data_IF_683598322518
#
_entry.id   IF_683598322518
#
_cell.length_a   1.000
_cell.length_b   1.000
_cell.length_c   1.000
_cell.angle_alpha   90.00
_cell.angle_beta   90.00
_cell.angle_gamma   90.00
#
_symmetry.space_group_name_H-M   'P 1'
#
loop_
_entity.id
_entity.type
_entity.pdbx_description
1 polymer ?
#
# COMPACT_ATOMS: atom_id res chain seq x y z
N UNK A 1 27.16 7.69 -17.31
CA UNK A 1 26.10 9.35 -17.82
C UNK A 1 24.90 9.53 -18.74
N UNK A 2 24.23 8.85 -19.55
CA UNK A 2 23.09 8.53 -20.04
C UNK A 2 22.00 8.96 -18.90
N UNK A 3 22.43 8.27 -17.66
CA UNK A 3 21.99 7.63 -16.65
C UNK A 3 21.66 8.68 -15.45
N UNK A 4 22.28 9.70 -15.28
CA UNK A 4 22.48 10.61 -14.26
C UNK A 4 21.74 11.69 -14.84
N UNK A 5 21.85 12.43 -16.22
CA UNK A 5 20.96 13.40 -16.94
C UNK A 5 19.52 13.29 -17.04
N UNK A 6 19.37 11.84 -17.01
CA UNK A 6 17.50 11.28 -17.04
C UNK A 6 17.29 11.47 -15.84
N UNK A 7 18.08 11.32 -14.57
CA UNK A 7 18.28 11.20 -12.76
C UNK A 7 17.70 12.67 -12.85
N UNK A 8 18.52 13.64 -12.92
CA UNK A 8 18.25 14.61 -13.14
C UNK A 8 17.49 15.57 -13.00
N UNK A 9 16.92 14.98 -14.64
CA UNK A 9 15.35 15.65 -15.75
C UNK A 9 14.50 15.15 -14.39
N UNK A 10 14.09 14.26 -13.75
CA UNK A 10 13.17 13.77 -13.00
C UNK A 10 13.46 13.92 -11.62
N UNK A 11 14.25 14.96 -11.47
CA UNK A 11 14.20 16.41 -10.40
C UNK A 11 13.76 17.57 -10.32
N UNK A 12 13.65 18.11 -11.40
CA UNK A 12 13.22 19.03 -11.77
C UNK A 12 11.35 19.00 -11.92
N UNK A 13 10.47 19.52 -10.85
CA UNK A 13 9.77 19.69 -10.14
C UNK A 13 8.76 20.79 -11.19
N UNK A 14 8.46 20.38 -12.01
CA UNK A 14 7.43 21.49 -12.94
C UNK A 14 6.36 21.91 -12.11
N UNK A 15 6.03 23.33 -11.40
CA UNK A 15 5.01 23.55 -10.46
C UNK A 15 3.90 23.20 -11.37
N UNK A 16 2.53 22.68 -10.57
CA UNK A 16 1.32 22.18 -11.46
C UNK A 16 0.95 23.44 -12.48
N UNK A 17 1.17 24.69 -12.16
CA UNK A 17 0.68 25.85 -12.38
C UNK A 17 0.75 26.05 -13.99
N UNK A 18 2.09 25.83 -13.86
CA UNK A 18 2.76 26.00 -14.81
C UNK A 18 2.23 24.70 -16.44
N UNK A 19 2.04 23.52 -16.07
CA UNK A 19 2.05 22.28 -16.46
C UNK A 19 0.40 22.95 -17.21
N UNK A 20 -0.45 23.22 -16.34
CA UNK A 20 -1.80 23.88 -16.32
C UNK A 20 -1.79 24.72 -17.63
N UNK A 21 -1.20 25.74 -17.25
CA UNK A 21 -1.06 26.64 -18.65
C UNK A 21 -0.26 26.74 -19.13
N UNK A 22 0.65 25.86 -19.50
CA UNK A 22 1.62 25.21 -20.87
C UNK A 22 0.34 24.20 -21.71
N UNK A 23 -0.17 23.24 -21.00
CA UNK A 23 -1.54 22.79 -21.46
C UNK A 23 -2.40 23.52 -22.32
N UNK A 24 -3.11 24.61 -21.72
CA UNK A 24 -4.01 25.72 -21.99
C UNK A 24 -3.20 26.02 -23.45
N UNK A 25 -2.29 26.36 -23.05
CA UNK A 25 -1.60 27.23 -24.33
C UNK A 25 -1.36 26.44 -25.86
N UNK A 26 -1.18 25.13 -25.61
CA UNK A 26 -0.86 24.08 -26.56
C UNK A 26 -1.85 23.84 -27.07
N UNK A 27 -3.40 23.82 -26.13
CA UNK A 27 -4.77 23.97 -26.66
C UNK A 27 -5.39 24.96 -27.65
N UNK A 28 -4.82 26.24 -27.33
CA UNK A 28 -5.26 27.24 -27.70
C UNK A 28 -4.82 27.46 -28.77
N UNK A 29 -3.25 27.25 -29.30
CA UNK A 29 -2.66 27.19 -30.30
C UNK A 29 -2.86 26.58 -31.43
N UNK A 30 -3.52 24.78 -31.07
CA UNK A 30 -4.10 23.99 -32.13
C UNK A 30 -5.64 23.97 -32.28
N UNK A 31 -6.37 25.10 -31.07
CA UNK A 31 -7.43 25.33 -31.73
C UNK A 31 -7.90 26.39 -33.20
N UNK A 32 -6.59 27.52 -32.57
CA UNK A 32 -6.22 28.72 -33.89
C UNK A 32 -5.96 27.90 -35.08
N UNK A 33 -4.92 26.83 -34.77
CA UNK A 33 -4.39 26.30 -36.18
C UNK A 33 -5.51 25.79 -37.27
N UNK A 34 -6.41 24.73 -36.26
CA UNK A 34 -7.64 24.00 -36.94
C UNK A 34 -8.52 25.02 -37.30
N UNK A 35 -8.60 26.47 -36.80
CA UNK A 35 -9.64 27.09 -37.38
C UNK A 35 -9.35 27.70 -38.30
N UNK A 36 -7.70 28.41 -38.68
CA UNK A 36 -7.42 28.81 -40.11
C UNK A 36 -7.32 28.04 -40.86
N UNK A 37 -6.93 26.85 -40.75
CA UNK A 37 -7.07 25.70 -41.58
C UNK A 37 -8.64 25.36 -42.14
N UNK A 38 -9.24 25.38 -41.34
CA UNK A 38 -10.96 25.50 -41.97
C UNK A 38 -11.38 26.43 -42.33
N UNK A 39 -11.17 27.70 -41.90
CA UNK A 39 -11.47 29.23 -43.01
C UNK A 39 -10.61 28.85 -44.35
N UNK A 40 -9.67 28.42 -44.11
CA UNK A 40 -8.81 27.80 -45.55
C UNK A 40 -9.61 27.13 -46.18
N UNK A 41 -9.95 26.20 -46.18
CA UNK A 41 -10.71 25.25 -46.71
C UNK A 41 -12.30 25.63 -47.13
N UNK A 42 -13.07 26.65 -46.19
CA UNK A 42 -14.26 27.18 -46.94
C UNK A 42 -14.07 28.75 -47.87
N UNK A 43 -12.76 28.86 -47.58
CA UNK A 43 -13.22 30.18 -48.63
C UNK A 43 -12.05 29.73 -49.78
N UNK A 44 -11.84 28.41 -50.27
CA UNK A 44 -10.99 27.74 -51.23
C UNK A 44 -9.49 28.47 -51.15
N UNK A 45 -9.05 29.04 -50.56
CA UNK A 45 -7.83 29.40 -50.67
C UNK A 45 -6.68 28.78 -49.89
N UNK A 46 -5.97 27.82 -50.87
CA UNK A 46 -5.04 26.57 -50.78
C UNK A 46 -3.96 27.30 -50.16
N UNK A 47 -3.59 28.80 -50.06
CA UNK A 47 -2.43 29.03 -49.45
C UNK A 47 -2.45 28.87 -47.81
N UNK A 48 -3.80 29.76 -47.51
CA UNK A 48 -4.31 29.35 -45.90
C UNK A 48 -4.08 27.70 -45.26
N UNK A 49 -4.57 26.61 -46.35
CA UNK A 49 -4.44 25.71 -45.79
C UNK A 49 -2.72 25.35 -45.59
N UNK A 50 -2.11 25.28 -46.64
CA UNK A 50 -0.57 24.91 -46.67
C UNK A 50 0.16 25.85 -45.80
N UNK A 51 -0.43 27.13 -45.35
CA UNK A 51 0.55 27.58 -43.79
C UNK A 51 -0.35 27.01 -42.80
N UNK A 52 -1.78 26.85 -42.37
CA UNK A 52 -1.75 25.70 -41.36
C UNK A 52 -1.25 24.62 -41.11
N UNK A 53 -1.08 23.55 -42.25
CA UNK A 53 -0.45 22.28 -41.82
C UNK A 53 0.96 22.60 -41.78
N UNK A 54 1.69 23.40 -42.15
CA UNK A 54 2.88 23.73 -41.75
C UNK A 54 3.12 24.24 -40.67
N UNK A 55 2.32 24.94 -40.04
CA UNK A 55 2.24 25.69 -38.52
C UNK A 55 2.11 24.22 -37.44
N UNK A 56 1.06 23.52 -38.26
CA UNK A 56 0.76 21.89 -37.18
C UNK A 56 1.78 21.51 -37.32
N UNK A 57 2.80 20.92 -38.28
CA UNK A 57 3.43 20.31 -38.47
C UNK A 57 4.92 20.36 -37.25
N UNK A 58 5.00 22.15 -37.24
CA UNK A 58 5.99 22.55 -36.51
C UNK A 58 5.37 22.32 -34.57
N UNK A 59 4.15 22.44 -34.57
CA UNK A 59 3.70 22.78 -33.43
C UNK A 59 3.65 21.12 -32.66
N UNK A 60 3.43 19.99 -33.84
CA UNK A 60 2.87 18.56 -32.57
C UNK A 60 4.12 18.25 -31.98
N UNK A 61 6.08 18.30 -32.40
CA UNK A 61 6.73 17.76 -31.25
C UNK A 61 6.83 18.41 -30.50
N UNK A 62 6.21 20.08 -29.90
CA UNK A 62 6.06 20.90 -29.45
C UNK A 62 5.19 20.32 -27.87
N UNK A 63 3.98 20.36 -28.45
CA UNK A 63 2.53 19.78 -28.28
C UNK A 63 2.84 18.03 -27.44
N UNK A 64 3.70 17.48 -28.08
CA UNK A 64 3.75 15.95 -27.64
C UNK A 64 5.08 16.14 -26.39
N UNK A 65 5.71 17.01 -26.68
CA UNK A 65 6.89 17.21 -25.44
C UNK A 65 6.07 18.18 -24.04
N UNK A 66 5.43 18.47 -24.78
CA UNK A 66 4.50 19.38 -23.08
C UNK A 66 3.30 18.49 -22.49
N UNK A 67 2.39 17.45 -23.55
CA UNK A 67 2.05 16.13 -22.83
C UNK A 67 2.75 15.66 -22.15
N UNK A 68 4.04 15.35 -22.81
CA UNK A 68 4.73 13.88 -22.02
C UNK A 68 5.09 14.53 -20.57
N UNK A 69 5.28 16.20 -20.52
CA UNK A 69 5.66 16.92 -19.89
C UNK A 69 4.45 16.72 -18.29
N UNK A 70 3.84 16.56 -18.66
CA UNK A 70 1.89 16.90 -17.97
C UNK A 70 2.45 15.23 -16.90
N UNK A 71 2.49 14.18 -18.00
CA UNK A 71 2.33 13.26 -17.69
C UNK A 71 3.36 12.66 -16.70
N UNK A 72 4.66 13.37 -16.55
CA UNK A 72 5.95 12.88 -15.89
C UNK A 72 5.04 14.03 -14.05
N UNK A 73 5.06 13.22 -13.59
CA UNK A 73 4.19 13.12 -11.90
C UNK A 73 5.87 12.31 -11.66
N UNK A 74 6.80 13.51 -11.33
CA UNK A 74 7.89 13.15 -10.70
C UNK A 74 8.11 14.15 -9.67
N UNK A 75 8.44 13.92 -8.36
CA UNK A 75 8.64 15.08 -7.19
C UNK A 75 8.68 13.93 -5.85
N UNK A 76 9.11 14.34 -4.78
CA UNK A 76 8.56 14.07 -3.48
C UNK A 76 7.37 13.82 -3.10
N UNK A 77 6.23 14.86 -3.31
CA UNK A 77 5.13 14.93 -3.32
C UNK A 77 3.68 13.71 -3.90
N UNK A 78 4.60 13.42 -5.18
CA UNK A 78 4.00 12.18 -5.58
C UNK A 78 4.45 11.18 -4.81
N UNK A 79 5.65 11.03 -4.43
CA UNK A 79 6.09 9.61 -3.46
C UNK A 79 5.27 9.13 -2.16
N UNK A 80 5.20 10.69 -2.00
CA UNK A 80 4.22 10.81 -0.11
C UNK A 80 2.82 10.31 -0.44
N UNK A 81 2.23 10.92 -1.66
CA UNK A 81 0.60 10.69 -1.86
C UNK A 81 0.55 8.82 -2.18
N UNK A 82 1.46 8.45 -3.17
CA UNK A 82 1.97 6.81 -3.39
C UNK A 82 1.54 6.70 -2.30
N UNK A 83 2.77 6.04 -0.98
CA UNK A 83 3.29 6.04 -0.19
C UNK A 83 1.83 6.00 0.11
N UNK A 84 1.45 7.17 0.64
CA UNK A 84 -0.08 7.12 1.96
C UNK A 84 -1.14 6.49 0.76
N UNK A 85 -1.20 6.30 -0.44
CA UNK A 85 -2.04 5.95 -0.87
C UNK A 85 -2.25 3.64 -0.53
N UNK A 86 -0.79 3.50 -0.53
CA UNK A 86 -0.71 2.32 0.14
C UNK A 86 -0.99 2.23 1.66
N UNK A 87 -0.17 2.12 2.35
CA UNK A 87 -0.60 2.74 3.49
C UNK A 87 -1.80 3.05 3.60
N UNK A 88 -2.76 3.75 3.50
CA UNK A 88 -4.15 4.16 3.86
C UNK A 88 -5.03 3.12 3.62
N UNK A 89 -5.08 3.16 2.09
CA UNK A 89 -5.95 2.18 1.08
C UNK A 89 -5.67 0.55 1.10
N UNK A 90 -4.94 0.45 0.29
CA UNK A 90 -4.12 -0.85 -0.02
C UNK A 90 -4.04 -2.22 0.82
N UNK A 91 -3.12 -1.69 1.52
CA UNK A 91 -3.11 -2.29 3.05
C UNK A 91 -4.58 -2.67 3.51
N UNK A 92 -5.28 -2.02 4.15
CA UNK A 92 -6.50 -2.22 4.96
C UNK A 92 -6.98 -2.88 4.28
N UNK A 93 -7.42 -2.39 2.95
CA UNK A 93 -8.44 -3.52 1.82
C UNK A 93 -7.79 -4.68 1.91
N UNK A 94 -6.61 -5.02 1.83
CA UNK A 94 -6.45 -6.48 2.06
C UNK A 94 -6.58 -7.10 3.21
N UNK A 95 -5.96 -6.14 3.86
CA UNK A 95 -6.56 -6.43 5.46
C UNK A 95 -7.37 -7.34 5.85
N UNK A 96 -8.79 -6.20 5.26
CA UNK A 96 -10.22 -6.69 5.39
C UNK A 96 -10.39 -8.19 4.94
N UNK A 97 -9.51 -8.75 4.62
CA UNK A 97 -9.73 -10.31 3.58
C UNK A 97 -8.79 -11.46 4.41
N UNK A 98 -8.39 -10.87 5.38
CA UNK A 98 -7.88 -12.20 6.42
C UNK A 98 -8.75 -13.40 6.97
N UNK A 99 -9.80 -12.59 7.38
CA UNK A 99 -10.57 -13.50 7.77
C UNK A 99 -11.58 -13.98 6.50
N UNK A 100 -11.50 -15.35 6.46
CA UNK A 100 -12.32 -16.13 5.87
C UNK A 100 -13.55 -16.52 6.21
N UNK A 101 -14.87 -15.55 5.75
CA UNK A 101 -16.09 -15.70 5.96
C UNK A 101 -16.41 -17.18 5.68
N UNK A 102 -16.66 -18.11 7.04
CA UNK A 102 -16.82 -19.43 6.95
C UNK A 102 -17.87 -19.35 6.55
N UNK A 103 -18.82 -18.85 6.23
CA UNK A 103 -20.38 -19.27 6.05
C UNK A 103 -20.44 -18.34 4.13
N UNK A 104 -19.10 -18.96 3.77
CA UNK A 104 -19.29 -18.38 1.86
C UNK A 104 -20.21 -19.48 1.04
N UNK A 105 -21.64 -19.47 1.21
CA UNK A 105 -22.20 -20.14 0.67
C UNK A 105 -22.03 -19.49 -0.88
N UNK A 106 -21.45 -21.27 -1.44
CA UNK A 106 -20.77 -20.59 -3.09
C UNK A 106 -21.95 -20.13 -4.06
N UNK A 107 -22.45 -19.41 -4.16
CA UNK A 107 -23.46 -18.74 -4.21
C UNK A 107 -22.74 -19.02 -6.16
N UNK A 108 -23.92 -19.54 -7.12
CA UNK A 108 -23.55 -19.69 -8.84
C UNK A 108 -22.79 -18.65 -9.20
N UNK A 109 -21.88 -18.08 -10.01
CA UNK A 109 -21.34 -16.88 -10.13
C UNK A 109 -22.10 -16.40 -10.98
N UNK A 110 -23.31 -15.76 -11.32
CA UNK A 110 -23.89 -15.31 -12.55
C UNK A 110 -23.11 -13.92 -12.95
N UNK A 111 -22.43 -14.00 -14.05
CA UNK A 111 -21.97 -12.75 -14.71
C UNK A 111 -23.02 -11.62 -15.12
N UNK A 112 -23.22 -10.87 -13.83
CA UNK A 112 -24.41 -9.93 -14.55
C UNK A 112 -23.39 -8.78 -15.02
N UNK A 113 -23.66 -9.03 -16.35
CA UNK A 113 -23.04 -7.93 -17.55
C UNK A 113 -24.12 -7.05 -17.17
N UNK A 114 -23.69 -5.67 -16.23
CA UNK A 114 -24.12 -4.58 -16.47
C UNK A 114 -23.19 -3.34 -15.98
N UNK A 115 -22.60 -2.38 -16.68
CA UNK A 115 -22.16 -0.92 -16.30
C UNK A 115 -21.81 -0.68 -15.27
N UNK A 116 -20.92 0.50 -15.09
CA UNK A 116 -19.84 0.46 -13.99
C UNK A 116 -20.50 1.10 -12.59
N UNK A 117 -20.61 0.54 -11.94
CA UNK A 117 -20.85 0.86 -10.20
C UNK A 117 -19.61 1.24 -9.06
N UNK A 118 -18.25 1.01 -10.11
CA UNK A 118 -17.31 1.56 -9.56
C UNK A 118 -17.09 2.99 -9.39
N UNK A 119 -18.49 3.61 -10.17
CA UNK A 119 -17.93 5.05 -9.60
C UNK A 119 -18.98 5.65 -8.54
N UNK A 120 -19.76 4.55 -7.92
CA UNK A 120 -20.54 4.96 -7.16
C UNK A 120 -19.85 4.36 -5.79
N UNK A 121 -18.98 3.43 -5.33
CA UNK A 121 -18.27 2.96 -4.52
C UNK A 121 -17.42 3.89 -3.76
N UNK A 122 -17.01 5.12 -4.74
CA UNK A 122 -15.76 5.47 -4.18
C UNK A 122 -16.10 6.98 -3.28
N UNK A 123 -17.35 7.07 -2.59
CA UNK A 123 -18.29 8.40 -2.59
C UNK A 123 -18.42 8.01 -0.95
N UNK A 124 -18.73 6.46 -0.10
CA UNK A 124 -18.77 6.31 1.41
C UNK A 124 -17.84 5.95 2.13
N UNK A 125 -16.82 7.16 1.81
CA UNK A 125 -15.67 6.94 2.61
C UNK A 125 -15.67 7.85 3.52
N UNK A 126 -16.28 9.17 3.67
CA UNK A 126 -16.08 10.32 4.08
C UNK A 126 -16.87 10.81 5.02
N UNK A 127 -17.64 9.45 5.29
CA UNK A 127 -18.99 9.44 6.55
C UNK A 127 -18.88 8.85 7.57
N UNK A 128 -18.10 8.15 7.93
CA UNK A 128 -17.25 7.55 9.46
C UNK A 128 -17.63 8.33 10.55
N UNK A 129 -18.46 8.81 10.80
CA UNK A 129 -18.67 9.38 12.15
C UNK A 129 -18.50 7.71 12.72
N UNK A 130 -17.69 7.82 13.65
CA UNK A 130 -18.21 6.74 14.98
C UNK A 130 -18.93 5.77 15.10
N UNK A 131 -18.24 4.61 15.04
CA UNK A 131 -18.66 3.23 14.71
C UNK A 131 -18.58 2.75 15.86
N UNK A 132 -19.31 3.63 17.25
CA UNK A 132 -19.25 3.56 18.88
C UNK A 132 -20.74 3.01 19.02
N UNK A 133 -21.87 2.84 18.24
CA UNK A 133 -22.91 2.81 18.52
C UNK A 133 -23.74 1.28 17.61
N UNK A 134 -22.96 0.85 16.75
CA UNK A 134 -23.62 -0.07 16.33
C UNK A 134 -23.85 -1.55 17.23
N UNK A 135 -24.87 -2.23 17.04
CA UNK A 135 -25.45 -3.54 18.26
C UNK A 135 -24.26 -4.24 17.95
N UNK A 136 -23.61 -5.40 19.35
CA UNK A 136 -22.66 -6.67 19.36
C UNK A 136 -22.95 -6.79 18.23
N UNK A 137 -24.21 -7.46 17.90
CA UNK A 137 -24.84 -8.50 17.18
C UNK A 137 -24.27 -8.14 15.37
N UNK A 138 -23.56 -6.94 14.77
CA UNK A 138 -23.62 -6.22 13.70
C UNK A 138 -22.32 -6.31 13.37
N UNK A 139 -21.63 -6.45 14.34
CA UNK A 139 -20.28 -6.19 14.64
C UNK A 139 -19.40 -7.13 13.16
N UNK A 140 -18.49 -6.57 12.28
CA UNK A 140 -17.99 -7.00 11.31
C UNK A 140 -16.89 -8.12 12.50
N UNK A 141 -16.94 -9.26 11.80
CA UNK A 141 -15.65 -10.40 12.99
C UNK A 141 -14.51 -9.96 12.85
N UNK A 142 -14.19 -8.57 12.33
CA UNK A 142 -12.39 -7.86 11.89
C UNK A 142 -13.06 -6.54 11.76
N UNK A 143 -12.46 -6.34 13.10
CA UNK A 143 -12.02 -4.51 12.86
C UNK A 143 -10.72 -3.99 12.44
N UNK A 144 -10.73 -3.12 12.09
CA UNK A 144 -9.49 -2.79 11.39
C UNK A 144 -8.94 -1.31 11.91
N UNK A 145 -8.77 -0.77 12.81
CA UNK A 145 -8.38 0.69 13.60
C UNK A 145 -6.87 1.08 12.65
N UNK A 146 -6.53 2.35 11.86
CA UNK A 146 -5.28 3.02 11.38
C UNK A 146 -4.99 4.09 12.02
N UNK A 147 -3.78 4.17 12.47
CA UNK A 147 -3.21 5.89 12.72
C UNK A 147 -2.46 6.27 11.57
N UNK A 148 -2.42 7.18 10.81
CA UNK A 148 -1.90 7.69 10.24
C UNK A 148 -1.60 9.37 9.94
N UNK A 149 -0.29 9.82 9.77
CA UNK A 149 -0.32 11.52 9.86
C UNK A 149 0.28 11.09 8.10
N UNK A 150 -0.37 12.33 7.55
CA UNK A 150 -0.10 12.74 5.60
C UNK A 150 1.65 13.21 6.39
N UNK A 151 2.53 12.45 5.07
CA UNK A 151 3.64 12.69 4.50
C UNK A 151 4.56 11.77 5.97
N UNK A 152 4.26 11.24 6.62
CA UNK A 152 4.56 10.24 7.14
C UNK A 152 4.67 8.67 6.32
N UNK A 153 6.09 8.41 6.51
CA UNK A 153 6.31 7.09 5.56
C UNK A 153 5.84 5.98 6.73
N UNK A 154 4.88 5.50 7.23
CA UNK A 154 4.84 4.43 8.08
C UNK A 154 3.04 5.02 8.50
N UNK A 155 2.64 3.31 8.64
CA UNK A 155 1.42 3.59 9.57
C UNK A 155 1.37 2.53 10.64
N UNK A 156 0.45 2.87 11.48
CA UNK A 156 -0.23 1.88 12.47
C UNK A 156 -1.42 1.53 12.50
N UNK A 157 -1.81 -0.14 12.35
CA UNK A 157 -2.52 -0.97 12.16
C UNK A 157 -2.74 -1.80 13.76
N UNK A 158 -3.83 -1.38 13.66
CA UNK A 158 -4.49 -2.57 15.12
C UNK A 158 -5.90 -3.67 14.49
N UNK A 159 -6.02 -4.54 14.79
CA UNK A 159 -6.44 -5.42 14.18
C UNK A 159 -7.14 -6.04 15.13
N UNK A 160 -8.59 -6.25 15.51
CA UNK A 160 -9.32 -6.79 16.22
C UNK A 160 -10.19 -7.90 15.37
N UNK A 161 -9.58 -9.22 15.95
CA UNK A 161 -10.52 -10.50 15.18
C UNK A 161 -10.74 -11.43 16.13
N UNK A 162 -11.93 -12.48 15.83
CA UNK A 162 -12.80 -13.75 16.84
C UNK A 162 -11.63 -13.51 18.73
N UNK A 163 -11.49 -11.93 18.78
CA UNK A 163 -11.09 -11.51 20.16
C UNK A 163 -9.69 -11.40 20.69
N UNK A 164 -8.93 -11.96 19.35
CA UNK A 164 -7.63 -11.65 19.15
C UNK A 164 -7.17 -10.22 18.98
N UNK A 165 -6.37 -9.64 19.54
CA UNK A 165 -5.99 -8.28 18.82
C UNK A 165 -4.07 -7.80 18.81
N UNK A 166 -4.42 -7.45 17.26
CA UNK A 166 -2.36 -7.40 17.24
C UNK A 166 -2.15 -6.39 16.54
N UNK A 167 -1.21 -5.46 17.08
CA UNK A 167 -0.79 -4.47 16.55
C UNK A 167 0.68 -4.67 15.88
N UNK A 168 0.41 -3.74 14.71
CA UNK A 168 1.24 -3.76 13.38
C UNK A 168 1.37 -2.54 12.89
N UNK A 169 2.89 -2.60 12.68
CA UNK A 169 3.25 -1.13 11.90
C UNK A 169 4.04 -1.25 10.78
N UNK A 170 3.58 -0.71 9.63
CA UNK A 170 4.33 -0.75 8.89
C UNK A 170 4.95 0.16 8.12
N UNK A 171 6.22 0.60 7.84
CA UNK A 171 6.92 1.54 7.18
C UNK A 171 7.66 1.32 6.23
N UNK A 172 7.54 2.47 5.14
CA UNK A 172 7.80 2.39 3.38
C UNK A 172 8.72 2.93 3.37
N UNK A 173 9.58 2.78 3.09
CA UNK A 173 11.14 3.86 3.23
C UNK A 173 11.62 3.20 1.50
N UNK A 174 11.02 3.68 0.59
CA UNK A 174 11.39 3.95 -0.56
C UNK A 174 11.57 3.07 -0.95
N UNK A 175 11.82 1.84 -1.16
CA UNK A 175 12.87 0.67 -1.81
C UNK A 175 12.84 -0.72 -0.48
N UNK A 176 12.45 -0.27 0.54
CA UNK A 176 12.80 -0.71 2.14
C UNK A 176 11.37 -1.04 2.69
N UNK A 177 10.35 -1.77 2.82
CA UNK A 177 9.61 -1.99 3.69
C UNK A 177 9.86 -2.63 5.28
N UNK A 178 9.57 -1.81 6.36
CA UNK A 178 9.50 -2.52 7.53
C UNK A 178 8.44 -2.97 8.46
N UNK A 179 8.22 -3.99 8.45
CA UNK A 179 6.63 -4.45 8.98
C UNK A 179 6.97 -5.00 10.51
N UNK A 180 6.89 -4.31 11.40
CA UNK A 180 6.84 -3.92 13.35
C UNK A 180 5.41 -4.82 13.57
N UNK A 181 5.67 -6.20 13.73
CA UNK A 181 4.92 -7.07 14.66
C UNK A 181 4.83 -6.55 16.68
N UNK A 182 4.00 -6.01 16.62
CA UNK A 182 3.77 -5.32 17.97
C UNK A 182 3.40 -6.64 19.02
N UNK A 183 4.39 -6.77 20.26
CA UNK A 183 3.41 -7.69 21.17
C UNK A 183 3.77 -6.78 22.88
N UNK A 184 2.67 -7.39 22.96
CA UNK A 184 2.63 -6.80 24.66
C UNK A 184 3.85 -7.48 25.41
N UNK A 185 4.62 -6.50 26.27
CA UNK A 185 5.88 -6.37 27.03
C UNK A 185 5.60 -7.64 27.96
N UNK A 186 4.68 -7.92 28.02
CA UNK A 186 4.13 -9.18 28.90
C UNK A 186 4.18 -10.45 28.17
N UNK A 187 3.80 -10.69 27.31
CA UNK A 187 4.43 -11.69 26.14
C UNK A 187 5.79 -11.73 25.97
N UNK A 188 6.44 -10.79 25.73
CA UNK A 188 8.03 -10.49 25.19
C UNK A 188 8.94 -11.17 25.71
N UNK A 189 8.96 -11.97 26.94
CA UNK A 189 9.83 -12.81 27.20
C UNK A 189 10.05 -14.06 26.31
N UNK A 190 8.75 -14.40 26.18
CA UNK A 190 8.64 -15.56 25.10
C UNK A 190 8.69 -15.75 23.75
N UNK A 191 9.14 -14.61 23.45
CA UNK A 191 8.93 -14.68 21.93
C UNK A 191 10.92 -14.18 22.19
N UNK A 192 11.54 -13.28 22.61
CA UNK A 192 12.78 -12.56 22.87
C UNK A 192 14.08 -14.27 22.52
N UNK A 193 13.46 -15.44 22.93
CA UNK A 193 14.08 -16.26 23.41
C UNK A 193 14.08 -17.08 21.47
N UNK A 194 12.97 -17.00 21.07
CA UNK A 194 13.00 -17.22 19.43
C UNK A 194 13.49 -16.32 18.49
N UNK A 195 13.45 -15.05 18.50
CA UNK A 195 14.15 -14.24 18.09
C UNK A 195 15.37 -14.24 17.79
N UNK A 196 15.85 -14.58 18.86
CA UNK A 196 17.45 -15.14 19.19
C UNK A 196 17.83 -16.37 18.57
N UNK A 197 17.09 -17.01 18.58
CA UNK A 197 17.65 -18.37 18.13
C UNK A 197 17.51 -17.78 16.20
N UNK A 198 15.98 -17.49 15.79
CA UNK A 198 15.96 -17.82 14.56
C UNK A 198 16.78 -16.99 13.79
N UNK A 199 18.19 -15.74 14.54
CA UNK A 199 18.41 -14.35 14.22
C UNK A 199 20.40 -15.64 14.04
N UNK A 200 20.15 -16.79 14.52
CA UNK A 200 21.23 -17.61 14.96
C UNK A 200 21.24 -18.74 13.46
N UNK A 201 20.20 -19.12 13.57
CA UNK A 201 19.94 -19.65 12.23
C UNK A 201 20.33 -19.34 10.82
N UNK A 202 20.64 -18.47 11.16
CA UNK A 202 21.28 -18.01 9.42
C UNK A 202 22.35 -19.13 8.86
N UNK A 203 22.80 -19.98 9.63
CA UNK A 203 23.95 -21.37 9.42
C UNK A 203 23.36 -22.59 10.02
N UNK A 204 22.17 -22.83 10.73
CA UNK A 204 21.73 -23.76 11.13
C UNK A 204 21.49 -24.90 10.13
N UNK A 205 21.94 -26.20 10.00
CA UNK A 205 21.63 -27.32 8.85
C UNK A 205 20.50 -27.54 9.27
N UNK A 206 19.93 -27.91 8.60
CA UNK A 206 18.10 -28.10 9.13
C UNK A 206 17.63 -29.60 9.68
N UNK A 207 18.39 -30.32 10.17
CA UNK A 207 19.05 -31.81 10.40
C UNK A 207 18.53 -31.76 11.97
N UNK A 208 18.38 -31.14 13.00
CA UNK A 208 18.69 -30.83 14.29
C UNK A 208 17.10 -30.74 14.65
N UNK A 209 16.10 -32.57 14.77
CA UNK A 209 14.98 -32.39 15.11
C UNK A 209 14.44 -32.67 16.46
N UNK A 210 15.23 -31.80 17.30
CA UNK A 210 15.28 -31.62 18.67
C UNK A 210 14.24 -30.41 19.43
N UNK A 211 14.02 -29.58 18.92
CA UNK A 211 13.51 -28.62 19.47
C UNK A 211 12.04 -28.68 19.68
N UNK A 212 11.74 -29.35 20.85
CA UNK A 212 9.96 -29.15 21.14
C UNK A 212 9.30 -28.58 20.47
N UNK A 213 8.14 -29.92 19.84
CA UNK A 213 7.25 -29.24 18.91
C UNK A 213 5.82 -29.06 19.46
N UNK A 214 5.86 -28.20 20.75
CA UNK A 214 4.86 -27.36 21.29
C UNK A 214 4.76 -26.01 21.02
N UNK A 215 4.65 -25.38 20.49
CA UNK A 215 4.15 -24.02 20.62
C UNK A 215 5.22 -22.73 21.05
N UNK A 216 5.94 -22.70 20.14
CA UNK A 216 7.15 -21.55 19.98
C UNK A 216 5.93 -20.35 19.20
N UNK A 217 5.84 -19.19 19.59
CA UNK A 217 4.66 -18.01 19.00
C UNK A 217 5.63 -17.56 17.39
N UNK A 218 4.36 -17.60 16.59
CA UNK A 218 4.92 -17.12 15.08
C UNK A 218 6.37 -17.87 14.70
N UNK A 219 6.40 -18.96 14.93
CA UNK A 219 7.80 -20.28 14.63
C UNK A 219 7.14 -20.09 13.04
N UNK A 220 6.17 -20.47 12.29
CA UNK A 220 6.16 -20.30 11.11
C UNK A 220 5.46 -19.17 10.14
N UNK A 221 5.46 -18.35 10.93
CA UNK A 221 4.87 -17.02 10.43
C UNK A 221 6.22 -16.67 9.84
N UNK A 222 7.65 -16.37 11.05
CA UNK A 222 9.08 -15.78 11.11
C UNK A 222 9.38 -16.73 9.86
N UNK A 223 9.08 -18.40 9.71
CA UNK A 223 9.88 -19.01 8.67
C UNK A 223 9.29 -18.51 7.27
N UNK A 224 7.85 -18.64 7.14
CA UNK A 224 7.17 -17.83 6.04
C UNK A 224 8.16 -16.71 5.77
N UNK A 225 8.21 -15.87 6.63
CA UNK A 225 8.32 -14.15 5.91
C UNK A 225 9.46 -14.53 5.57
N UNK A 226 10.78 -15.30 6.18
CA UNK A 226 12.07 -15.49 5.35
C UNK A 226 12.34 -15.90 4.46
N UNK A 227 11.02 -17.16 3.81
CA UNK A 227 10.84 -18.02 2.63
C UNK A 227 10.31 -16.83 1.47
N UNK A 228 9.96 -15.59 1.98
CA UNK A 228 9.07 -14.59 1.07
C UNK A 228 10.05 -13.24 1.04
N UNK A 229 11.19 -13.63 1.10
CA UNK A 229 12.24 -12.59 1.07
C UNK A 229 12.84 -11.73 2.18
N UNK A 230 12.08 -11.40 3.47
CA UNK A 230 12.17 -11.02 4.80
C UNK A 230 13.23 -11.53 5.43
N UNK A 231 14.20 -9.80 5.76
CA UNK A 231 14.92 -10.14 6.94
C UNK A 231 14.51 -10.05 8.16
N UNK A 232 14.95 -10.92 8.89
CA UNK A 232 14.30 -10.64 10.62
C UNK A 232 15.96 -9.37 11.11
N UNK A 233 15.23 -8.69 12.09
CA UNK A 233 16.00 -7.57 12.60
C UNK A 233 16.22 -8.38 14.11
N UNK A 234 17.43 -9.36 14.67
CA UNK A 234 17.24 -9.85 15.66
C UNK A 234 17.15 -8.96 17.14
N UNK A 235 17.37 -7.88 17.00
CA UNK A 235 17.26 -7.20 18.20
C UNK A 235 15.90 -6.30 18.02
N UNK A 236 14.71 -6.59 18.50
CA UNK A 236 13.39 -6.57 19.33
C UNK A 236 13.46 -4.82 19.22
N UNK A 237 12.39 -4.49 19.15
CA UNK A 237 12.46 -2.69 19.15
C UNK A 237 11.05 -2.52 20.22
N UNK A 238 11.47 -1.42 20.89
CA UNK A 238 10.61 -1.25 22.05
C UNK A 238 9.45 -0.15 21.35
N UNK A 239 8.50 -0.34 21.37
CA UNK A 239 7.06 0.95 20.97
C UNK A 239 6.67 0.99 22.03
N UNK A 240 5.72 2.23 21.94
CA UNK A 240 4.35 2.53 23.06
C UNK A 240 3.76 2.84 21.88
N UNK A 241 2.55 2.13 22.65
CA UNK A 241 0.86 2.71 21.91
C UNK A 241 -0.19 2.72 22.59
N UNK A 242 -0.49 4.03 23.10
CA UNK A 242 -1.55 4.30 24.40
C UNK A 242 -1.09 4.13 25.36
N UNK A 243 0.61 4.75 25.74
CA UNK A 243 1.01 4.33 26.73
C UNK A 243 1.18 3.25 27.08
N UNK A 244 1.12 1.63 26.66
CA UNK A 244 1.57 0.70 26.68
C UNK A 244 2.38 0.55 26.24
N UNK A 245 3.49 -0.66 26.59
CA UNK A 245 4.68 -0.60 26.44
C UNK A 245 4.71 -2.01 25.43
N UNK A 246 4.94 -2.02 24.26
CA UNK A 246 4.84 -3.26 23.07
C UNK A 246 6.63 -3.17 23.13
N UNK A 247 7.20 -4.62 22.58
CA UNK A 247 7.97 -5.40 22.00
C UNK A 247 7.81 -5.59 20.62
N UNK A 248 8.75 -4.79 19.55
CA UNK A 248 8.37 -5.21 17.92
C UNK A 248 9.38 -5.94 17.27
N UNK A 249 8.60 -7.29 16.48
CA UNK A 249 9.80 -7.93 15.67
C UNK A 249 10.00 -7.21 14.77
N UNK A 250 10.69 -6.78 13.93
CA UNK A 250 11.35 -6.14 13.20
C UNK A 250 11.45 -6.73 11.94
N UNK A 251 10.83 -7.19 10.56
CA UNK A 251 10.43 -7.94 9.36
C UNK A 251 11.03 -6.92 8.52
N UNK A 252 12.25 -6.58 8.16
CA UNK A 252 12.43 -5.62 6.52
C UNK A 252 12.68 -6.66 4.86
N UNK A 253 11.93 -6.12 4.10
CA UNK A 253 11.92 -6.33 3.04
C UNK A 253 12.08 -5.65 1.88
N UNK A 254 12.80 -6.33 1.20
CA UNK A 254 13.50 -5.27 -0.21
C UNK A 254 12.53 -5.32 -1.10
N UNK A 255 11.89 -3.88 -1.49
CA UNK A 255 10.41 -3.63 -2.44
C UNK A 255 11.38 -3.80 -3.79
N UNK A 256 10.38 -4.05 -5.04
CA UNK A 256 10.94 -3.67 -6.22
C UNK A 256 11.39 -2.15 -6.44
N UNK A 257 12.42 -1.78 -7.59
CA UNK A 257 12.61 0.02 -7.83
C UNK A 257 11.61 0.19 -8.03
N UNK A 258 10.43 0.25 -8.56
CA UNK A 258 9.44 0.98 -9.39
C UNK A 258 8.16 0.93 -8.18
N UNK A 259 8.14 -0.37 -7.20
CA UNK A 259 7.28 -0.51 -6.46
C UNK A 259 5.65 0.38 -6.02
N UNK A 260 6.67 2.00 -5.71
CA UNK A 260 5.00 2.76 -5.36
C UNK A 260 4.84 3.23 -6.74
N UNK A 261 4.67 3.04 -8.17
CA UNK A 261 4.55 2.86 -9.31
C UNK A 261 3.33 1.46 -9.94
N UNK A 262 4.23 0.37 -9.84
CA UNK A 262 3.79 -0.82 -10.11
C UNK A 262 2.83 -1.09 -9.38
N UNK A 263 1.34 -1.20 -9.67
CA UNK A 263 0.24 -1.50 -8.97
C UNK A 263 0.20 -3.14 -8.63
N UNK A 264 0.82 -3.82 -9.62
CA UNK A 264 0.69 -5.50 -9.21
C UNK A 264 1.99 -5.98 -7.77
N UNK A 265 3.46 -5.18 -8.27
CA UNK A 265 3.70 -5.10 -6.60
C UNK A 265 3.73 -4.88 -5.59
N UNK A 266 2.53 -4.01 -5.74
CA UNK A 266 1.78 -3.11 -4.29
C UNK A 266 0.77 -4.26 -3.87
N UNK A 267 0.20 -4.75 -5.35
CA UNK A 267 -0.58 -6.01 -4.41
C UNK A 267 -0.29 -7.33 -3.89
N UNK A 268 0.86 -7.59 -4.59
CA UNK A 268 1.69 -9.09 -3.98
C UNK A 268 2.28 -8.24 -2.98
N UNK A 269 2.55 -7.71 -2.79
CA UNK A 269 3.14 -7.32 -1.30
C UNK A 269 2.40 -7.05 -0.19
N UNK A 270 0.90 -6.47 -0.40
CA UNK A 270 -0.48 -6.05 0.33
C UNK A 270 -0.99 -7.64 0.77
N UNK A 271 -0.97 -8.67 -0.28
CA UNK A 271 -1.46 -10.55 -0.13
C UNK A 271 -0.24 -10.89 0.29
N UNK A 272 0.87 -10.40 0.36
CA UNK A 272 1.70 -11.40 1.51
C UNK A 272 1.87 -10.91 2.87
N UNK A 273 1.83 -9.97 2.98
CA UNK A 273 0.94 -8.99 4.03
C UNK A 273 0.28 -9.39 4.87
N UNK A 274 -1.39 -9.83 3.94
CA UNK A 274 -2.31 -10.04 4.22
C UNK A 274 -1.88 -12.05 4.87
N UNK A 275 -1.28 -12.46 4.02
CA UNK A 275 -1.16 -14.08 4.44
C UNK A 275 -0.22 -14.24 5.54
N UNK A 276 0.74 -12.92 5.59
CA UNK A 276 1.58 -13.23 7.12
C UNK A 276 0.71 -13.19 8.24
N UNK A 277 0.08 -11.85 8.17
CA UNK A 277 -1.31 -11.67 9.10
C UNK A 277 -2.06 -12.54 10.09
N UNK A 278 -2.76 -13.07 8.46
CA UNK A 278 -3.48 -15.00 8.51
C UNK A 278 -2.87 -15.70 9.58
N UNK A 279 -1.66 -15.55 9.30
CA UNK A 279 -0.47 -16.60 10.15
C UNK A 279 -0.20 -16.43 11.43
N UNK A 280 0.07 -15.02 11.54
CA UNK A 280 0.26 -14.51 13.09
C UNK A 280 -1.05 -14.93 13.81
N UNK A 281 -2.42 -14.43 13.34
CA UNK A 281 -3.47 -14.76 13.98
C UNK A 281 -4.01 -16.34 14.21
N UNK A 282 -3.42 -17.64 13.61
CA UNK A 282 -3.90 -18.38 13.66
C UNK A 282 -2.77 -19.09 15.08
N UNK A 283 -1.93 -18.68 14.34
CA UNK A 283 -0.50 -18.59 15.68
C UNK A 283 -0.27 -18.00 16.95
N UNK A 284 -1.42 -16.94 16.98
CA UNK A 284 -1.49 -16.20 18.03
C UNK A 284 -2.21 -16.70 19.05
N UNK A 285 -1.76 -17.36 20.28
CA UNK A 285 -2.60 -17.82 21.26
C UNK A 285 -2.40 -16.98 22.95
N UNK A 286 -1.97 -16.29 23.10
CA UNK A 286 -1.75 -15.80 24.35
C UNK A 286 -2.60 -15.61 25.51
N UNK A 287 -4.10 -15.11 24.75
CA UNK A 287 -5.05 -15.33 25.94
C UNK A 287 -5.38 -16.44 26.24
N UNK A 288 -5.15 -18.06 25.79
CA UNK A 288 -5.55 -19.31 26.81
C UNK A 288 -4.97 -19.20 27.96
N UNK A 289 -3.77 -18.62 28.36
CA UNK A 289 -3.04 -18.47 29.63
C UNK A 289 -3.13 -17.74 30.71
N UNK A 290 -4.06 -16.76 30.23
CA UNK A 290 -4.21 -15.45 31.45
C UNK A 290 -5.17 -15.27 31.88
N UNK A 291 -6.13 -16.72 32.34
CA UNK A 291 -7.33 -16.86 33.02
C UNK A 291 -8.52 -16.37 33.15
N UNK A 292 -8.15 -14.95 33.03
CA UNK A 292 -9.36 -13.81 32.64
C UNK A 292 -9.81 -14.01 31.93
N UNK A 293 -11.27 -14.97 32.22
CA UNK A 293 -12.54 -15.49 31.70
C UNK A 293 -13.05 -14.24 32.07
N UNK A 294 -13.27 -13.15 31.79
CA UNK A 294 -14.10 -11.74 32.16
C UNK A 294 -15.17 -12.39 31.27
N UNK A 295 -16.54 -12.44 32.06
CA UNK A 295 -17.78 -13.04 31.49
C UNK A 295 -18.83 -12.01 30.89
N UNK A 296 -18.11 -11.74 29.70
CA UNK A 296 -19.44 -10.54 28.98
C UNK A 296 -20.79 -10.87 28.75
N UNK A 297 -21.32 -9.92 29.92
CA UNK A 297 -22.48 -9.94 30.10
C UNK A 297 -23.24 -8.85 29.30
#
# INVERSE_FOLDING_TARGET
MSSDLLQNIRIATIPLKLKISGFLAAIIILALNMYVIQKGLGDNKEFWVVAGSQLLAVLLPIILILVFLQFAHSGGDALIDRTQSVLVDKIPREFSKVVEHKDKIFKPYRFETGFPQSLLRSFSFLGRGASIDMPPRDRPETCIEISHVKGDCFADYRLLSEGKEIYLRVELIVKRANVNICIPEEHFCKVKKLVSSLAEVGKINTDDETVSDFAVPLKNTLVGAKSAGYSINPAPIERVFNGKRYCAIVLARQLAPDFLWDPAEQLYFCQDLMFMLRAILSEWNFEAETGAAVPFA
#
